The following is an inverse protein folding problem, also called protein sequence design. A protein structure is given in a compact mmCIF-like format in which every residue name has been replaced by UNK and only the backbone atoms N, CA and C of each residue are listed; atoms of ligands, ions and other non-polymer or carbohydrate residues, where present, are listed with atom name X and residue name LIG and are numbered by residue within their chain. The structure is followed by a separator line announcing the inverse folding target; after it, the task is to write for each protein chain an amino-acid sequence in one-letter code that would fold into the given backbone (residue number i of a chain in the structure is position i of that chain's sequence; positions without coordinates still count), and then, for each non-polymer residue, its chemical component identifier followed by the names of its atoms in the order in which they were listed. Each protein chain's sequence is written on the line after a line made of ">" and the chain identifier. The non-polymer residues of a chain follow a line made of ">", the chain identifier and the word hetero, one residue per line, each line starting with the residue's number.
data_IF_646697784507
#
_entry.id   IF_646697784507
#
_cell.length_a   1.000
_cell.length_b   1.000
_cell.length_c   1.000
_cell.angle_alpha   90.00
_cell.angle_beta   90.00
_cell.angle_gamma   90.00
#
_symmetry.space_group_name_H-M   'P 1'
#
loop_
_entity.id
_entity.type
_entity.pdbx_description
1 polymer ?
#
# COMPACT_ATOMS: atom_id res chain seq x y z
N UNK A 1 12.44 -6.94 1.05
CA UNK A 1 12.28 -6.10 2.62
C UNK A 1 10.89 -6.38 2.73
N UNK A 2 11.07 -6.64 4.33
CA UNK A 2 9.31 -7.26 4.57
C UNK A 2 9.43 -6.63 5.96
N UNK A 3 8.06 -6.25 6.17
CA UNK A 3 7.40 -5.62 7.80
C UNK A 3 6.05 -6.61 8.33
N UNK A 4 6.10 -7.08 9.23
CA UNK A 4 5.40 -7.99 9.34
C UNK A 4 5.06 -7.38 11.17
N UNK A 5 4.18 -6.81 11.44
CA UNK A 5 4.38 -6.22 13.19
C UNK A 5 2.92 -5.42 13.31
N UNK A 6 3.40 -4.61 14.56
CA UNK A 6 2.29 -4.25 14.92
C UNK A 6 2.87 -2.92 15.68
N UNK A 7 3.42 -1.95 14.90
CA UNK A 7 3.95 -0.63 15.20
C UNK A 7 3.01 0.02 14.12
N UNK A 8 2.79 1.70 15.04
CA UNK A 8 1.59 2.48 14.37
C UNK A 8 2.05 3.66 13.28
N UNK A 9 3.88 3.33 13.01
CA UNK A 9 4.84 3.37 12.20
C UNK A 9 5.92 3.07 11.98
N UNK A 10 6.11 3.25 10.24
CA UNK A 10 6.98 2.91 9.55
C UNK A 10 7.74 3.81 8.88
N UNK A 11 8.51 4.09 9.10
CA UNK A 11 9.88 5.55 8.84
C UNK A 11 11.17 5.09 8.12
N UNK A 12 10.96 5.27 6.96
CA UNK A 12 12.39 5.17 6.06
C UNK A 12 12.96 6.57 5.32
N UNK A 13 13.50 7.16 5.93
CA UNK A 13 13.26 8.91 5.56
C UNK A 13 15.01 9.01 4.45
N UNK A 14 15.77 7.78 4.15
CA UNK A 14 16.58 8.24 3.89
C UNK A 14 16.62 6.95 2.84
N UNK A 15 15.93 5.73 2.95
CA UNK A 15 15.59 5.16 1.28
C UNK A 15 15.30 5.24 0.36
N UNK A 16 15.86 4.78 -0.98
CA UNK A 16 15.67 5.29 -2.40
C UNK A 16 14.84 4.42 -2.99
N UNK A 17 15.60 3.35 -2.84
CA UNK A 17 15.18 1.84 -3.61
C UNK A 17 15.24 0.85 -2.66
N UNK A 18 14.20 -0.23 -3.52
CA UNK A 18 14.12 -1.23 -2.86
C UNK A 18 13.78 -2.57 -4.25
N UNK A 19 14.91 -3.11 -4.67
CA UNK A 19 15.03 -3.53 -5.98
C UNK A 19 14.09 -4.91 -5.70
N UNK A 20 13.85 -5.25 -4.60
CA UNK A 20 13.08 -6.82 -4.64
C UNK A 20 11.67 -6.41 -4.47
N UNK A 21 10.94 -6.68 -3.72
CA UNK A 21 9.41 -6.92 -2.88
C UNK A 21 9.74 -5.80 -1.46
N UNK A 22 8.92 -4.91 -1.29
CA UNK A 22 8.75 -4.11 -0.35
C UNK A 22 7.48 -4.89 0.21
N UNK A 23 7.29 -5.49 1.06
CA UNK A 23 6.15 -6.13 1.35
C UNK A 23 5.77 -5.83 3.22
N UNK A 24 4.82 -5.14 3.42
CA UNK A 24 4.19 -4.26 4.24
C UNK A 24 2.85 -5.47 4.60
N UNK A 25 2.98 -5.92 6.05
CA UNK A 25 1.91 -6.70 6.10
C UNK A 25 1.06 -6.22 7.52
N UNK A 26 0.31 -5.34 7.51
CA UNK A 26 -0.43 -5.29 8.80
C UNK A 26 -1.10 -6.64 10.19
N UNK A 27 -0.85 -6.54 11.08
CA UNK A 27 -1.54 -7.80 11.60
C UNK A 27 -2.20 -7.58 13.37
N UNK A 28 -2.51 -8.53 13.43
CA UNK A 28 -3.15 -8.09 15.11
C UNK A 28 -2.87 -9.30 15.35
N UNK A 29 -2.25 -8.86 16.59
CA UNK A 29 -1.37 -10.18 17.60
C UNK A 29 -2.58 -10.54 18.82
N UNK A 30 -2.42 -11.75 19.44
CA UNK A 30 -2.82 -12.41 20.50
C UNK A 30 -4.37 -11.97 21.06
N UNK A 31 -5.41 -11.84 19.92
CA UNK A 31 -6.64 -11.27 20.43
C UNK A 31 -6.95 -10.28 20.61
N UNK A 32 -5.75 -9.04 21.06
CA UNK A 32 -5.54 -7.82 20.94
C UNK A 32 -5.36 -6.53 20.24
N UNK A 33 -6.12 -5.56 19.73
CA UNK A 33 -5.86 -4.34 19.19
C UNK A 33 -4.90 -3.84 19.77
N UNK A 34 -3.27 -4.46 19.17
CA UNK A 34 -1.96 -3.88 19.83
C UNK A 34 -1.93 -2.26 19.12
N UNK A 35 -2.06 -1.93 17.56
CA UNK A 35 -1.59 -1.06 17.28
C UNK A 35 -2.04 -1.48 15.72
N UNK A 36 -2.79 0.03 15.01
CA UNK A 36 -2.81 -0.60 13.44
C UNK A 36 -1.63 0.58 12.81
N UNK A 37 -1.35 0.24 11.86
CA UNK A 37 -0.14 0.74 11.21
C UNK A 37 -1.05 2.08 10.50
N UNK A 38 -0.30 3.04 11.35
CA UNK A 38 -0.91 4.67 10.82
C UNK A 38 -0.48 5.26 10.15
N UNK A 39 1.03 5.19 10.00
CA UNK A 39 2.07 6.00 9.09
C UNK A 39 2.93 5.70 8.39
N UNK A 40 3.08 6.03 7.26
CA UNK A 40 4.80 4.73 6.38
C UNK A 40 4.47 6.24 6.22
N UNK A 41 6.49 6.65 6.03
CA UNK A 41 7.16 7.62 5.50
C UNK A 41 8.26 7.24 4.52
N UNK A 42 8.13 7.35 3.46
CA UNK A 42 9.21 6.93 2.62
C UNK A 42 9.56 8.30 1.89
N UNK A 43 9.84 9.68 2.02
CA UNK A 43 9.91 10.95 1.49
C UNK A 43 10.84 10.52 0.49
N UNK A 44 11.71 9.56 -0.07
CA UNK A 44 13.16 9.80 -1.13
C UNK A 44 12.52 8.37 -1.13
N UNK A 45 11.69 7.68 -1.65
CA UNK A 45 11.74 6.01 -1.98
C UNK A 45 10.90 6.85 -3.49
N UNK A 46 11.89 5.80 -4.64
CA UNK A 46 11.55 6.43 -6.23
C UNK A 46 11.52 5.46 -6.81
N UNK A 47 11.47 3.86 -6.12
CA UNK A 47 11.75 2.83 -7.04
C UNK A 47 11.73 1.03 -6.39
N UNK A 48 10.86 0.59 -6.59
CA UNK A 48 10.35 -0.38 -6.07
C UNK A 48 10.20 -1.54 -6.66
N UNK A 49 10.42 -2.69 -6.41
CA UNK A 49 10.30 -3.73 -7.58
C UNK A 49 8.99 -4.52 -7.35
N UNK A 50 8.51 -4.84 -6.38
CA UNK A 50 7.02 -4.90 -5.95
C UNK A 50 7.12 -4.68 -4.90
N UNK A 51 5.49 -3.49 -4.80
CA UNK A 51 5.08 -2.98 -3.87
C UNK A 51 3.93 -3.57 -3.18
N UNK A 52 4.16 -4.15 -1.74
CA UNK A 52 2.76 -5.12 -1.62
C UNK A 52 2.59 -4.74 0.31
N UNK A 53 1.11 -4.09 0.00
CA UNK A 53 0.36 -3.71 0.89
C UNK A 53 -0.66 -4.44 1.29
N UNK A 54 -0.62 -5.51 2.18
CA UNK A 54 -1.95 -6.78 2.87
C UNK A 54 -1.63 -6.75 4.26
N UNK A 55 -2.78 -7.64 4.52
CA UNK A 55 -2.39 -7.96 6.17
C UNK A 55 -2.14 -9.57 6.65
N UNK A 56 -1.78 -10.02 7.49
CA UNK A 56 -1.16 -10.91 7.71
C UNK A 56 -2.75 -12.24 7.64
N UNK A 57 -3.92 -11.87 8.17
CA UNK A 57 -5.22 -12.90 8.41
C UNK A 57 -5.82 -12.27 7.26
N UNK A 58 -6.35 -12.70 6.43
CA UNK A 58 -7.10 -12.48 5.53
C UNK A 58 -8.33 -12.72 5.64
N UNK A 59 -9.18 -13.91 6.43
CA UNK A 59 -9.69 -14.41 6.51
C UNK A 59 -10.57 -13.73 7.60
N UNK A 60 -9.80 -12.60 8.42
CA UNK A 60 -10.98 -12.19 9.67
C UNK A 60 -10.79 -10.07 9.17
N UNK A 61 -11.63 -9.93 8.92
CA UNK A 61 -11.67 -8.20 8.34
C UNK A 61 -11.43 -7.27 10.04
N UNK A 62 -12.38 -7.91 10.74
CA UNK A 62 -11.96 -6.91 11.54
C UNK A 62 -10.39 -6.57 12.19
N UNK A 63 -9.77 -7.62 12.14
CA UNK A 63 -8.17 -7.67 11.98
C UNK A 63 -7.06 -6.94 10.88
N UNK A 64 -8.13 -6.81 9.81
CA UNK A 64 -7.53 -5.81 8.44
C UNK A 64 -7.38 -4.22 9.22
N UNK A 65 -6.03 -3.43 8.74
CA UNK A 65 -5.88 -2.21 9.02
C UNK A 65 -7.08 -1.36 8.35
N UNK A 66 -7.52 -0.56 9.28
CA UNK A 66 -8.69 0.47 8.74
C UNK A 66 -8.12 2.04 9.15
N UNK A 67 -6.66 2.28 9.40
CA UNK A 67 -6.39 3.22 9.76
C UNK A 67 -5.86 4.27 8.73
N UNK A 68 -5.27 3.57 7.35
CA UNK A 68 -4.87 4.44 6.23
C UNK A 68 -5.72 4.85 5.24
N UNK A 69 -5.88 6.07 5.33
CA UNK A 69 -6.73 6.41 4.80
C UNK A 69 -5.69 6.46 3.19
N UNK A 70 -5.23 7.00 2.50
CA UNK A 70 -4.59 7.18 1.03
C UNK A 70 -3.21 6.88 1.87
N UNK A 71 -2.28 6.85 0.69
CA UNK A 71 -0.71 6.53 -0.07
C UNK A 71 -0.25 7.53 -0.57
N UNK A 72 0.35 8.96 0.73
CA UNK A 72 0.60 10.02 0.19
C UNK A 72 1.76 9.86 0.39
N UNK A 73 2.74 9.06 1.30
CA UNK A 73 3.75 8.25 2.07
C UNK A 73 4.87 8.08 0.36
N UNK A 74 3.69 7.66 -0.56
CA UNK A 74 4.57 6.89 -1.57
C UNK A 74 4.89 8.01 -3.02
N UNK A 75 4.53 9.26 -3.03
CA UNK A 75 4.54 10.12 -3.54
C UNK A 75 6.20 10.47 -4.28
N UNK A 76 7.39 10.25 -3.60
CA UNK A 76 8.13 9.96 -4.64
C UNK A 76 8.48 8.66 -5.46
N UNK A 77 7.44 7.71 -5.80
CA UNK A 77 7.51 6.32 -6.22
C UNK A 77 7.23 6.92 -7.64
N UNK A 78 8.17 6.82 -8.54
CA UNK A 78 7.91 6.87 -9.34
C UNK A 78 8.12 5.29 -10.52
N UNK A 79 9.31 4.77 -9.94
CA UNK A 79 9.17 3.18 -11.35
C UNK A 79 8.64 1.81 -9.85
N UNK A 80 7.54 1.29 -10.59
CA UNK A 80 7.42 0.18 -9.41
C UNK A 80 6.92 -0.92 -11.01
N UNK A 81 6.99 -1.94 -10.08
CA UNK A 81 6.97 -3.45 -11.32
C UNK A 81 5.45 -3.71 -11.21
N UNK A 82 5.04 -4.00 -10.10
CA UNK A 82 3.84 -4.65 -9.29
C UNK A 82 3.40 -4.14 -8.47
N UNK A 83 1.87 -3.74 -8.14
CA UNK A 83 1.78 -3.04 -6.98
C UNK A 83 0.25 -3.96 -6.97
N UNK A 84 0.35 -4.88 -5.20
CA UNK A 84 -0.28 -5.42 -4.54
C UNK A 84 -0.72 -4.40 -3.49
N UNK A 85 -1.92 -3.94 -3.21
CA UNK A 85 -3.01 -3.22 -2.39
C UNK A 85 -4.23 -4.23 -1.97
N UNK A 86 -4.20 -4.80 -0.72
CA UNK A 86 -5.43 -5.71 -0.50
C UNK A 86 -5.51 -5.68 1.14
N UNK A 87 -6.80 -5.53 1.22
CA UNK A 87 -7.44 -5.59 3.12
C UNK A 87 -6.91 -4.29 3.42
N UNK A 88 -7.02 -2.91 3.08
CA UNK A 88 -6.70 -1.60 3.46
C UNK A 88 -7.92 -1.29 3.61
N UNK A 89 -8.71 -1.28 4.75
CA UNK A 89 -10.15 -1.48 4.92
C UNK A 89 -10.38 0.34 5.17
N UNK A 90 -9.55 0.91 5.50
CA UNK A 90 -9.88 2.28 5.25
C UNK A 90 -9.32 3.55 3.85
N UNK A 91 -8.69 2.74 3.61
CA UNK A 91 -7.83 2.97 2.17
C UNK A 91 -8.94 3.42 0.92
N UNK A 92 -8.86 5.04 1.09
CA UNK A 92 -9.76 5.58 -0.04
C UNK A 92 -9.97 6.35 -1.48
N UNK A 93 -8.00 6.51 -0.72
CA UNK A 93 -7.30 7.63 -2.01
C UNK A 93 -5.77 6.68 -2.49
N UNK A 94 -5.73 6.84 -3.36
CA UNK A 94 -4.60 5.89 -4.13
C UNK A 94 -3.70 7.15 -5.10
N UNK A 95 -3.78 8.20 -4.81
CA UNK A 95 -3.17 9.20 -5.31
C UNK A 95 -1.97 9.55 -5.07
N UNK A 96 -1.34 9.11 -4.25
CA UNK A 96 0.02 8.91 -3.73
C UNK A 96 1.46 8.16 -5.11
N UNK A 97 0.30 7.18 -5.69
CA UNK A 97 0.73 6.37 -6.19
C UNK A 97 0.66 6.87 -7.99
N UNK A 98 0.32 7.83 -8.02
CA UNK A 98 0.19 8.68 -9.34
C UNK A 98 1.39 8.79 -10.48
N UNK A 99 2.23 8.54 -9.96
CA UNK A 99 3.12 8.88 -10.67
C UNK A 99 4.00 7.53 -11.16
N UNK A 100 3.89 6.25 -9.83
CA UNK A 100 4.25 4.77 -10.27
C UNK A 100 3.43 4.50 -11.27
N UNK A 101 1.95 4.82 -10.76
CA UNK A 101 0.81 3.99 -11.79
C UNK A 101 1.21 4.64 -13.21
N UNK A 102 1.15 5.51 -13.69
CA UNK A 102 1.57 5.89 -15.11
C UNK A 102 2.63 5.15 -16.05
N UNK A 103 3.57 4.83 -15.06
CA UNK A 103 4.57 3.56 -15.50
C UNK A 103 3.91 2.37 -15.96
N UNK A 104 2.86 2.16 -15.50
CA UNK A 104 2.61 0.77 -15.73
C UNK A 104 1.92 0.38 -16.67
N UNK A 105 2.62 -1.10 -17.40
CA UNK A 105 1.85 -1.04 -19.01
C UNK A 105 0.28 -2.30 -18.58
N UNK A 106 0.72 -3.13 -18.00
CA UNK A 106 -0.02 -4.62 -17.83
C UNK A 106 -0.51 -4.74 -16.63
N UNK A 107 -1.93 -4.97 -16.66
CA UNK A 107 -2.92 -4.85 -16.30
C UNK A 107 -2.76 -6.00 -14.99
N UNK A 108 -1.61 -6.76 -15.47
CA UNK A 108 -1.53 -8.13 -14.44
C UNK A 108 -0.57 -7.38 -12.89
N UNK A 109 -0.30 -6.94 -12.97
CA UNK A 109 0.68 -6.01 -12.25
C UNK A 109 0.28 -4.98 -11.28
N UNK A 110 -1.58 -4.86 -11.54
CA UNK A 110 -2.24 -4.19 -10.43
C UNK A 110 -3.46 -5.19 -10.33
N UNK A 111 -2.83 -5.46 -8.96
CA UNK A 111 -3.56 -6.11 -7.89
C UNK A 111 -3.92 -5.74 -6.48
N UNK A 112 -5.47 -5.11 -6.84
CA UNK A 112 -6.30 -4.06 -5.94
C UNK A 112 -7.29 -4.61 -5.24
N UNK A 113 -7.92 -4.87 -4.08
CA UNK A 113 -8.95 -5.31 -3.91
C UNK A 113 -9.05 -5.15 -2.46
N UNK A 114 -10.07 -5.67 -1.90
CA UNK A 114 -11.20 -5.55 -0.48
C UNK A 114 -10.29 -4.10 0.13
N UNK A 115 -10.51 -3.39 -0.13
CA UNK A 115 -9.76 -1.82 0.00
C UNK A 115 -10.91 -1.19 0.50
N UNK A 116 -11.04 -0.06 0.96
CA UNK A 116 -12.49 1.02 0.86
C UNK A 116 -12.57 1.58 -0.29
N UNK A 117 -11.94 1.46 -1.23
CA UNK A 117 -11.96 1.85 -2.19
C UNK A 117 -11.05 0.92 -3.50
N UNK A 118 -11.74 0.31 -4.27
CA UNK A 118 -11.07 -0.15 -5.38
C UNK A 118 -10.92 0.05 -6.73
N UNK A 119 -9.92 1.00 -7.41
CA UNK A 119 -10.12 1.17 -8.60
C UNK A 119 -9.81 0.23 -9.78
N UNK A 120 -10.06 -0.06 -10.64
CA UNK A 120 -9.53 -1.12 -11.74
C UNK A 120 -8.09 -0.45 -12.44
N UNK A 121 -7.56 -1.62 -13.13
CA UNK A 121 -6.08 -1.18 -13.73
C UNK A 121 -6.73 0.48 -14.82
N UNK A 122 -7.61 0.18 -15.20
CA UNK A 122 -8.07 1.44 -16.30
C UNK A 122 -8.22 2.79 -15.47
N UNK A 123 -9.22 2.84 -14.79
CA UNK A 123 -9.49 3.97 -13.55
C UNK A 123 -8.65 4.52 -13.04
N UNK A 124 -7.41 3.58 -12.65
CA UNK A 124 -6.27 4.01 -12.05
C UNK A 124 -5.79 4.41 -13.27
N UNK A 125 -5.64 4.26 -14.25
CA UNK A 125 -4.57 4.79 -15.56
C UNK A 125 -5.74 6.27 -15.99
N UNK A 126 -6.78 6.26 -15.54
CA UNK A 126 -7.42 7.45 -15.79
C UNK A 126 -7.20 8.46 -15.10
N UNK A 127 -6.56 8.34 -13.99
CA UNK A 127 -6.67 9.15 -12.78
C UNK A 127 -7.88 8.73 -11.80
N UNK A 128 -8.80 7.69 -11.87
CA UNK A 128 -9.51 8.15 -10.46
C UNK A 128 -9.03 6.92 -9.66
N UNK A 129 -8.20 7.79 -9.06
CA UNK A 129 -7.66 7.35 -7.60
C UNK A 129 -7.83 7.61 -6.24
N UNK A 130 -9.45 8.48 -6.20
CA UNK A 130 -9.59 8.52 -5.17
C UNK A 130 -11.50 8.82 -4.95
N UNK A 131 -12.16 7.86 -4.11
CA UNK A 131 -13.23 8.07 -3.73
C UNK A 131 -13.81 8.91 -3.21
N UNK A 132 -15.17 9.38 -4.23
CA UNK A 132 -16.26 10.41 -4.13
C UNK A 132 -16.87 9.84 -3.14
#
# INVERSE_FOLDING_TARGET
>A
MTYTGVCDALRFPALEEVTGELNIKTSYVNGSFVSMLQEIYTPVLKKVGKLVLTTHNKSQESWCNNVLTNLDCFRALENVGVINIEYQLGLVSFKGLEKAIGGLTDDTSWVVGHNAYNPTFEQAKNGELEQN
#
